data_IF_139349402085
#
_entry.id   IF_139349402085
#
_cell.length_a   1.000
_cell.length_b   1.000
_cell.length_c   1.000
_cell.angle_alpha   90.00
_cell.angle_beta   90.00
_cell.angle_gamma   90.00
#
_symmetry.space_group_name_H-M   'P 1'
#
loop_
_entity.id
_entity.type
_entity.pdbx_description
1 polymer ?
#
# COMPACT_ATOMS: atom_id res chain seq x y z
N UNK A 1 16.07 -1.63 2.38
CA UNK A 1 15.61 -1.07 1.46
C UNK A 1 14.73 0.51 1.39
N UNK A 2 15.23 1.66 0.95
CA UNK A 2 13.93 2.59 0.95
C UNK A 2 13.76 3.09 -0.49
N UNK A 3 12.58 3.39 -0.84
CA UNK A 3 12.40 4.53 -1.96
C UNK A 3 12.01 5.98 -1.45
N UNK A 4 12.87 6.49 -2.72
CA UNK A 4 12.90 8.27 -1.86
C UNK A 4 11.82 8.59 -2.54
N UNK A 5 11.44 8.70 -3.77
CA UNK A 5 10.66 9.28 -4.63
C UNK A 5 8.80 8.99 -4.03
N UNK A 6 9.06 7.49 -3.75
CA UNK A 6 7.87 6.94 -2.82
C UNK A 6 7.21 7.93 -1.82
N UNK A 7 7.95 8.29 -0.79
CA UNK A 7 8.14 8.86 0.43
C UNK A 7 7.56 10.47 0.07
N UNK A 8 7.82 11.19 -1.25
CA UNK A 8 7.29 12.05 -2.13
C UNK A 8 6.32 12.30 -3.34
N UNK A 9 5.54 11.58 -3.15
CA UNK A 9 4.19 10.86 -4.32
C UNK A 9 4.69 10.91 -5.46
N UNK A 10 5.91 10.59 -6.27
CA UNK A 10 6.56 10.01 -7.15
C UNK A 10 7.56 8.89 -7.68
N UNK A 11 6.49 8.09 -7.38
CA UNK A 11 6.90 6.56 -7.54
C UNK A 11 7.67 6.15 -8.57
N UNK A 12 6.64 6.65 -10.19
CA UNK A 12 6.80 6.66 -11.60
C UNK A 12 8.26 6.89 -11.80
N UNK A 13 8.95 7.68 -11.05
CA UNK A 13 10.12 7.87 -11.58
C UNK A 13 11.38 6.67 -11.02
N UNK A 14 10.85 5.70 -10.43
CA UNK A 14 11.52 4.69 -10.10
C UNK A 14 13.05 4.92 -9.14
N UNK A 15 13.39 5.43 -8.16
CA UNK A 15 14.50 5.65 -7.52
C UNK A 15 14.19 5.40 -6.37
N UNK A 16 14.93 5.08 -5.80
CA UNK A 16 15.05 4.31 -4.39
C UNK A 16 16.79 4.65 -3.99
N UNK A 17 17.11 3.94 -2.64
CA UNK A 17 18.22 3.66 -2.06
C UNK A 17 18.23 2.67 -1.12
N UNK A 18 19.49 2.21 -1.10
CA UNK A 18 19.66 1.14 -0.07
C UNK A 18 20.79 1.36 1.10
N UNK A 19 21.16 1.14 2.46
CA UNK A 19 21.85 1.10 3.04
C UNK A 19 22.20 -0.18 4.00
N UNK A 20 23.32 -0.41 4.03
CA UNK A 20 24.28 -1.66 4.80
C UNK A 20 25.39 -1.68 4.82
N UNK A 21 26.17 -3.04 5.60
CA UNK A 21 27.15 -3.03 5.27
C UNK A 21 27.55 -3.11 4.26
N UNK A 22 29.14 -2.51 3.51
CA UNK A 22 30.14 -2.25 3.34
C UNK A 22 30.10 -3.38 1.92
N UNK A 23 30.05 -4.30 2.20
CA UNK A 23 29.88 -5.98 1.22
C UNK A 23 29.28 -6.32 0.57
N UNK A 24 28.16 -6.40 1.27
CA UNK A 24 26.77 -6.27 1.12
C UNK A 24 26.34 -5.15 -0.27
N UNK A 25 26.52 -4.01 0.39
CA UNK A 25 26.51 -2.72 -1.18
C UNK A 25 27.43 -3.19 -2.64
N UNK A 26 28.53 -3.98 -2.16
CA UNK A 26 29.56 -4.06 -3.20
C UNK A 26 28.81 -4.96 -3.89
N UNK A 27 28.52 -6.28 -3.38
CA UNK A 27 27.60 -7.08 -4.30
C UNK A 27 26.68 -6.90 -4.82
N UNK A 28 26.12 -5.86 -4.57
CA UNK A 28 24.90 -5.18 -5.03
C UNK A 28 25.10 -4.45 -6.00
N UNK A 29 26.22 -3.71 -6.10
CA UNK A 29 26.78 -3.08 -7.08
C UNK A 29 27.40 -3.44 -8.10
N UNK A 30 28.17 -4.70 -7.87
CA UNK A 30 28.67 -5.41 -8.95
C UNK A 30 27.39 -6.05 -9.82
N UNK A 31 26.30 -6.16 -9.57
CA UNK A 31 24.98 -6.83 -9.78
C UNK A 31 23.86 -6.28 -10.54
N UNK A 32 24.35 -4.57 -10.59
CA UNK A 32 23.42 -3.77 -10.62
C UNK A 32 23.66 -3.56 -12.55
N UNK A 33 22.42 -3.48 -12.88
CA UNK A 33 22.63 -2.95 -14.58
C UNK A 33 23.11 -1.79 -14.62
N UNK A 34 23.55 -1.57 -15.63
CA UNK A 34 24.08 -0.27 -16.21
C UNK A 34 22.78 0.21 -16.86
N UNK A 35 23.00 1.74 -16.38
CA UNK A 35 21.83 2.81 -16.85
C UNK A 35 20.33 2.90 -15.87
N UNK A 36 20.64 2.07 -14.61
CA UNK A 36 19.64 1.79 -14.11
C UNK A 36 18.59 2.45 -13.40
N UNK A 37 19.30 3.60 -13.39
CA UNK A 37 18.48 5.35 -12.47
C UNK A 37 18.63 6.06 -13.99
N UNK A 38 17.30 7.01 -14.57
CA UNK A 38 16.85 7.73 -15.61
C UNK A 38 17.56 9.27 -15.03
N UNK A 39 17.97 9.62 -15.73
CA UNK A 39 18.18 11.42 -15.50
C UNK A 39 17.08 11.84 -14.81
N UNK A 40 15.83 12.24 -15.29
CA UNK A 40 14.98 12.59 -14.12
C UNK A 40 14.65 12.47 -13.31
N UNK A 41 14.83 10.80 -12.48
CA UNK A 41 15.20 10.58 -11.21
C UNK A 41 16.02 10.87 -10.41
N UNK A 42 17.26 11.15 -11.04
CA UNK A 42 18.77 12.34 -10.50
C UNK A 42 18.01 13.37 -10.13
N UNK A 43 17.49 14.12 -11.29
CA UNK A 43 17.47 15.58 -10.99
C UNK A 43 16.29 15.40 -9.87
N UNK A 44 15.25 14.86 -9.25
CA UNK A 44 13.95 14.81 -8.87
C UNK A 44 14.50 14.52 -7.43
N UNK A 45 15.75 13.65 -7.41
CA UNK A 45 16.65 13.09 -6.45
C UNK A 45 17.10 13.88 -5.39
N UNK A 46 18.38 14.54 -6.29
CA UNK A 46 18.88 15.65 -5.84
C UNK A 46 17.78 16.58 -5.34
N UNK A 47 17.04 16.88 -5.68
CA UNK A 47 16.26 18.19 -5.40
C UNK A 47 15.18 18.09 -4.29
N UNK A 48 15.25 16.96 -3.86
CA UNK A 48 14.23 16.58 -2.60
C UNK A 48 14.67 16.02 -1.99
N UNK A 49 16.22 16.26 -2.14
CA UNK A 49 17.40 15.83 -0.50
C UNK A 49 17.78 17.40 -0.34
N UNK A 50 17.85 17.64 -1.37
CA UNK A 50 18.48 19.63 -0.91
C UNK A 50 17.08 19.94 -0.35
N UNK A 51 16.24 20.19 -0.34
CA UNK A 51 15.05 21.32 -0.16
C UNK A 51 14.20 20.43 0.78
N UNK A 52 13.62 21.09 2.04
CA UNK A 52 12.82 20.55 3.04
C UNK A 52 11.61 20.37 1.79
N UNK A 53 11.08 19.32 2.12
CA UNK A 53 9.42 18.48 1.76
C UNK A 53 8.75 19.95 2.33
N UNK A 54 7.59 20.80 1.77
CA UNK A 54 6.57 21.77 2.60
C UNK A 54 5.76 20.38 2.85
N UNK A 55 5.40 20.53 4.12
CA UNK A 55 3.99 19.95 4.70
C UNK A 55 4.64 18.63 4.92
N UNK A 56 5.47 18.28 5.03
CA UNK A 56 5.70 16.47 6.07
C UNK A 56 4.64 16.01 5.85
N UNK A 57 4.57 14.68 5.73
CA UNK A 57 3.02 13.67 6.03
C UNK A 57 3.12 13.32 7.47
N UNK A 58 2.22 13.51 8.30
CA UNK A 58 1.64 13.36 9.48
C UNK A 58 1.62 11.70 9.53
N UNK A 59 2.93 11.23 10.01
CA UNK A 59 2.51 9.35 9.92
C UNK A 59 2.15 9.16 10.88
N UNK A 60 1.86 10.18 12.28
CA UNK A 60 0.98 9.61 13.48
C UNK A 60 -0.48 9.17 13.37
N UNK A 61 -0.78 10.75 12.61
CA UNK A 61 -2.32 10.70 12.13
C UNK A 61 -2.58 9.69 11.17
N UNK A 62 -1.61 9.49 10.57
CA UNK A 62 -2.09 8.47 8.68
C UNK A 62 -2.05 6.83 9.35
N UNK A 63 -0.99 6.41 10.56
CA UNK A 63 -1.50 5.22 11.38
C UNK A 63 -2.38 5.24 12.46
N UNK A 64 -3.06 6.13 12.78
CA UNK A 64 -4.27 6.18 13.64
C UNK A 64 -4.91 6.28 12.56
N UNK A 65 -4.82 6.74 11.67
CA UNK A 65 -6.37 6.32 10.79
C UNK A 65 -6.63 4.78 10.26
N UNK A 66 -4.99 4.19 9.71
CA UNK A 66 -4.81 3.17 9.54
C UNK A 66 -5.59 2.00 10.55
N UNK A 67 -4.96 2.22 11.92
CA UNK A 67 -5.50 1.51 13.02
C UNK A 67 -6.97 1.49 12.82
N UNK A 68 -7.81 3.06 12.43
CA UNK A 68 -9.13 2.90 12.88
C UNK A 68 -9.54 2.12 12.18
N UNK A 69 -9.58 2.43 10.25
CA UNK A 69 -10.21 1.49 9.37
C UNK A 69 -9.87 -0.06 9.98
N UNK A 70 -8.79 -0.30 10.39
CA UNK A 70 -8.83 -1.99 11.12
C UNK A 70 -10.27 -2.34 11.60
N UNK A 71 -10.39 -1.55 12.88
CA UNK A 71 -11.01 -1.72 14.04
C UNK A 71 -12.43 -1.68 13.19
N UNK A 72 -12.53 -0.78 12.05
CA UNK A 72 -14.10 -0.98 11.61
C UNK A 72 -14.16 -1.89 10.46
N UNK A 73 -13.35 -2.66 9.78
CA UNK A 73 -13.16 -3.92 9.03
C UNK A 73 -13.28 -4.83 9.67
N UNK A 74 -12.89 -5.02 10.81
CA UNK A 74 -12.89 -6.51 11.76
C UNK A 74 -14.47 -6.20 12.34
N UNK A 75 -14.86 -5.01 12.82
CA UNK A 75 -16.42 -4.96 13.28
C UNK A 75 -17.51 -5.16 12.35
N UNK A 76 -17.29 -5.50 10.87
CA UNK A 76 -18.09 -6.18 10.03
C UNK A 76 -18.15 -7.61 10.13
N UNK A 77 -17.67 -8.21 10.92
CA UNK A 77 -17.69 -9.76 10.58
C UNK A 77 -17.26 -9.87 8.95
N UNK A 78 -17.05 -11.50 9.33
CA UNK A 78 -16.49 -11.87 7.87
C UNK A 78 -15.68 -11.93 7.18
N UNK A 79 -14.86 -11.00 8.07
CA UNK A 79 -13.25 -10.77 7.66
C UNK A 79 -12.47 -11.14 8.64
N UNK A 80 -11.23 -11.48 8.25
CA UNK A 80 -9.62 -11.38 9.51
C UNK A 80 -9.25 -10.43 8.59
N UNK A 81 -8.63 -9.66 9.51
CA UNK A 81 -7.38 -8.34 9.11
C UNK A 81 -6.10 -8.13 9.61
N UNK A 82 -5.23 -8.74 9.51
CA UNK A 82 -3.68 -8.41 10.04
C UNK A 82 -3.30 -7.90 10.35
N UNK A 83 -2.87 -7.34 11.80
CA UNK A 83 -2.22 -6.37 12.26
C UNK A 83 -1.07 -5.69 11.63
N UNK A 84 -0.91 -4.35 10.99
CA UNK A 84 0.70 -3.71 10.62
C UNK A 84 0.94 -3.07 10.94
N UNK A 85 1.87 -2.63 10.84
CA UNK A 85 2.73 -1.19 11.34
C UNK A 85 2.72 -0.12 10.51
N UNK A 86 2.26 -0.56 9.07
CA UNK A 86 1.81 0.36 7.77
C UNK A 86 0.71 0.62 7.72
N UNK A 87 0.27 1.74 6.35
CA UNK A 87 -0.69 2.45 6.02
C UNK A 87 -1.44 1.03 4.65
N UNK A 88 -0.75 0.03 4.83
CA UNK A 88 -1.33 -1.49 4.11
C UNK A 88 -1.45 -1.91 4.94
N UNK A 89 -3.28 -3.17 4.68
CA UNK A 89 -3.11 -3.96 5.37
C UNK A 89 -3.61 -5.46 4.77
N UNK A 90 -3.32 -6.51 4.85
CA UNK A 90 -3.85 -7.75 4.54
C UNK A 90 -4.98 -7.76 5.09
N UNK A 91 -5.96 -8.47 4.30
CA UNK A 91 -7.37 -9.13 4.49
C UNK A 91 -7.82 -10.12 3.78
N UNK A 92 -8.50 -11.16 4.65
CA UNK A 92 -9.22 -12.24 4.36
C UNK A 92 -10.59 -12.71 3.76
N UNK A 93 -11.01 -12.68 3.50
CA UNK A 93 -12.65 -12.97 3.41
C UNK A 93 -12.76 -14.22 4.04
N UNK A 94 -13.61 -14.56 5.02
CA UNK A 94 -14.44 -15.76 5.56
C UNK A 94 -14.85 -16.51 4.46
N UNK A 95 -15.55 -15.90 3.51
CA UNK A 95 -16.77 -16.58 2.16
C UNK A 95 -16.83 -15.76 1.06
N UNK A 96 -16.98 -16.21 0.22
CA UNK A 96 -16.15 -15.23 -0.90
C UNK A 96 -15.17 -15.11 -2.17
N UNK A 97 -14.82 -14.60 -3.18
CA UNK A 97 -13.66 -14.26 -3.67
C UNK A 97 -12.70 -12.75 -3.31
N UNK A 98 -11.99 -12.74 -3.01
CA UNK A 98 -11.22 -11.12 -3.09
C UNK A 98 -11.67 -10.51 -4.38
N UNK A 99 -11.30 -11.62 -5.98
CA UNK A 99 -11.62 -10.82 -7.12
C UNK A 99 -12.69 -10.42 -7.20
N UNK A 100 -14.36 -11.15 -6.99
CA UNK A 100 -15.57 -10.83 -7.08
C UNK A 100 -15.97 -9.58 -6.05
N UNK A 101 -15.13 -9.16 -4.63
CA UNK A 101 -15.35 -8.29 -4.08
C UNK A 101 -14.76 -6.83 -4.43
N UNK A 102 -13.41 -6.97 -5.29
CA UNK A 102 -12.47 -6.11 -6.15
C UNK A 102 -13.74 -5.69 -7.55
N UNK A 103 -14.26 -6.18 -7.83
CA UNK A 103 -14.86 -5.97 -9.01
C UNK A 103 -16.61 -5.54 -8.60
N UNK A 104 -17.18 -5.98 -7.86
CA UNK A 104 -18.29 -5.01 -7.16
C UNK A 104 -17.90 -3.71 -6.32
N UNK A 105 -16.13 -3.40 -6.07
CA UNK A 105 -15.72 -2.08 -5.34
C UNK A 105 -15.59 -1.52 -6.36
N UNK A 106 -15.20 -1.74 -7.19
CA UNK A 106 -14.58 -1.21 -8.84
C UNK A 106 -15.49 -0.68 -9.38
N UNK A 107 -16.67 -1.81 -9.82
CA UNK A 107 -18.08 -1.23 -10.40
C UNK A 107 -18.69 -0.25 -10.31
N UNK A 108 -19.49 -0.59 -8.74
CA UNK A 108 -20.56 -0.02 -7.92
C UNK A 108 -20.01 1.59 -7.36
N UNK A 109 -18.77 1.56 -6.62
CA UNK A 109 -18.31 2.56 -5.85
C UNK A 109 -17.11 3.21 -6.48
N UNK A 110 -16.34 2.81 -7.78
CA UNK A 110 -15.27 3.27 -7.73
C UNK A 110 -14.47 2.96 -6.84
N UNK A 111 -14.00 1.71 -6.04
CA UNK A 111 -12.91 1.99 -5.35
C UNK A 111 -12.29 0.82 -5.45
N UNK A 112 -10.73 1.01 -5.69
CA UNK A 112 -10.27 -0.11 -6.31
C UNK A 112 -9.24 -0.62 -5.20
N UNK A 113 -9.40 -2.12 -4.94
CA UNK A 113 -8.18 -3.15 -4.11
C UNK A 113 -7.60 -3.85 -4.77
N UNK A 114 -6.20 -4.04 -4.29
CA UNK A 114 -5.42 -5.10 -4.39
C UNK A 114 -6.10 -6.86 -4.22
N UNK A 115 -6.12 -7.55 -5.22
CA UNK A 115 -6.48 -8.83 -5.02
C UNK A 115 -4.82 -9.41 -4.94
N UNK A 116 -5.27 -10.16 -3.94
CA UNK A 116 -3.95 -10.86 -3.22
C UNK A 116 -3.90 -12.26 -3.54
N UNK A 117 -4.81 -13.37 -4.25
CA UNK A 117 -4.94 -14.20 -4.37
C UNK A 117 -3.42 -14.91 -5.37
N UNK A 118 -2.72 -14.00 -6.02
CA UNK A 118 -1.45 -14.11 -7.23
C UNK A 118 -0.34 -14.02 -5.85
N UNK A 119 0.11 -13.73 -4.75
CA UNK A 119 1.41 -14.10 -3.91
C UNK A 119 1.00 -15.09 -3.15
N UNK A 120 2.47 -15.47 -3.40
CA UNK A 120 2.72 -16.98 -2.61
C UNK A 120 2.39 -17.06 -1.37
N UNK A 121 2.03 -18.02 -1.19
CA UNK A 121 1.23 -18.81 0.31
C UNK A 121 -0.12 -17.97 0.72
N UNK A 122 -0.61 -17.33 -0.40
CA UNK A 122 -2.21 -16.74 -0.35
C UNK A 122 -3.20 -17.46 -1.24
N UNK A 123 -4.25 -17.39 -0.86
CA UNK A 123 -5.17 -17.94 -2.10
C UNK A 123 -6.25 -16.48 -2.61
N UNK A 124 -7.41 -17.03 -2.72
CA UNK A 124 -8.67 -16.39 -3.70
C UNK A 124 -9.33 -15.73 -2.58
N UNK A 125 -8.95 -16.05 -1.38
CA UNK A 125 -9.59 -15.13 -0.23
C UNK A 125 -9.20 -13.34 -0.06
N UNK A 126 -7.75 -13.96 -0.03
CA UNK A 126 -7.14 -12.68 0.27
C UNK A 126 -7.06 -11.42 -0.66
N UNK A 127 -7.27 -10.28 -0.21
CA UNK A 127 -6.98 -8.32 -0.41
C UNK A 127 -6.17 -7.88 0.35
N UNK A 128 -5.33 -7.30 -0.68
CA UNK A 128 -4.91 -5.92 0.65
C UNK A 128 -5.78 -4.42 0.44
N UNK A 129 -5.24 -3.59 1.23
CA UNK A 129 -5.97 -2.62 1.19
C UNK A 129 -4.89 -1.25 1.53
N UNK A 130 -5.27 -0.43 1.38
CA UNK A 130 -4.40 0.78 2.03
C UNK A 130 -5.08 1.58 2.82
N UNK A 131 -4.87 2.52 3.78
CA UNK A 131 -5.35 3.56 4.07
C UNK A 131 -5.28 5.14 3.49
N UNK A 132 -6.75 5.40 3.69
CA UNK A 132 -6.72 6.75 2.28
C UNK A 132 -7.12 7.83 3.75
N UNK A 133 -7.97 8.58 3.12
CA UNK A 133 -8.55 9.65 3.72
C UNK A 133 -9.70 8.83 4.77
N UNK A 134 -10.48 10.06 5.94
CA UNK A 134 -11.45 9.24 6.56
C UNK A 134 -12.37 8.85 6.02
N UNK A 135 -13.08 9.89 5.21
CA UNK A 135 -13.97 10.09 3.73
C UNK A 135 -13.94 8.61 3.24
N UNK A 136 -12.44 8.25 2.31
CA UNK A 136 -13.10 7.00 1.97
C UNK A 136 -12.50 6.26 2.46
N UNK A 137 -11.91 6.03 3.71
CA UNK A 137 -12.07 5.10 4.39
C UNK A 137 -13.67 4.73 4.84
N UNK A 138 -13.81 5.44 5.53
CA UNK A 138 -15.35 5.09 5.85
C UNK A 138 -16.31 4.77 4.68
N UNK A 139 -16.48 5.28 3.06
CA UNK A 139 -17.21 4.73 2.19
C UNK A 139 -16.25 3.46 1.82
N UNK A 140 -14.91 2.74 1.36
CA UNK A 140 -14.39 1.34 1.89
C UNK A 140 -15.24 0.34 2.62
N UNK A 141 -15.77 0.79 3.80
CA UNK A 141 -16.27 0.02 5.15
C UNK A 141 -17.71 -0.14 4.74
N UNK A 142 -18.39 0.92 4.50
CA UNK A 142 -19.85 0.85 3.63
C UNK A 142 -20.06 -0.01 3.20
N UNK A 143 -19.20 0.06 1.53
CA UNK A 143 -18.80 -0.68 1.04
C UNK A 143 -18.83 -2.10 0.80
N UNK A 144 -17.63 -2.32 1.78
CA UNK A 144 -17.24 -3.59 2.22
C UNK A 144 -18.43 -4.64 2.78
N UNK A 145 -19.48 -3.65 3.80
CA UNK A 145 -20.16 -4.04 4.63
C UNK A 145 -21.66 -4.38 3.90
N UNK A 146 -22.20 -3.81 2.64
CA UNK A 146 -23.07 -4.49 1.77
C UNK A 146 -23.23 -5.27 1.15
N UNK A 147 -21.34 -5.55 0.64
CA UNK A 147 -21.46 -6.98 -0.39
C UNK A 147 -21.49 -7.95 0.67
N UNK A 148 -20.75 -7.87 2.05
CA UNK A 148 -20.85 -8.97 2.56
C UNK A 148 -22.45 -9.28 3.17
N UNK A 149 -24.03 -8.34 3.43
CA UNK A 149 -24.90 -8.92 3.51
C UNK A 149 -25.56 -9.46 2.54
N UNK A 150 -25.07 -9.55 0.73
CA UNK A 150 -25.49 -9.95 0.00
C UNK A 150 -25.30 -11.37 -0.34
N UNK A 151 -23.84 -11.85 -0.18
CA UNK A 151 -23.67 -13.00 0.02
C UNK A 151 -24.01 -14.35 0.79
#
# INVERSE_FOLDING_TARGET
FRRVLFRSAVPGLRLGYVTGAPHLLHRLRTNRMPWSVNQLAIEAGLHLLEHDVPNPLDVASYLQEAARLRSALEALGGLEVWATETHFMLVCLRMGRASALKDYLAGEHGILIRDASNFDGLNEHFFRIAAQSREENDRLVKAIGQWLEEE
#
